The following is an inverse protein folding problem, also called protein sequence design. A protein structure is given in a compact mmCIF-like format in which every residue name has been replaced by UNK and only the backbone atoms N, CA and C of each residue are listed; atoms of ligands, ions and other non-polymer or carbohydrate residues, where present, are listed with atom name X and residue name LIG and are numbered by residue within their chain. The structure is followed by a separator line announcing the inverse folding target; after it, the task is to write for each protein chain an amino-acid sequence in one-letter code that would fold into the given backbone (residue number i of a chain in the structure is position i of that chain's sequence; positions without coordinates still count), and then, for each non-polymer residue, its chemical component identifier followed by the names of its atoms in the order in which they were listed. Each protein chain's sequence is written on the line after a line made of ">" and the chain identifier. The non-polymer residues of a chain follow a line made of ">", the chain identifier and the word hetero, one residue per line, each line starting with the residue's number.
data_IF_436531589497
#
_entry.id   IF_436531589497
#
_cell.length_a   1.000
_cell.length_b   1.000
_cell.length_c   1.000
_cell.angle_alpha   90.00
_cell.angle_beta   90.00
_cell.angle_gamma   90.00
#
_symmetry.space_group_name_H-M   'P 1'
#
loop_
_entity.id
_entity.type
_entity.pdbx_description
1 polymer ?
#
# COMPACT_ATOMS: atom_id res chain seq x y z
N UNK A 1 -34.40 6.25 14.23
CA UNK A 1 -33.76 5.12 14.47
C UNK A 1 -34.82 4.29 14.47
N UNK A 2 -33.99 3.37 14.36
CA UNK A 2 -34.53 1.44 13.72
C UNK A 2 -34.68 0.73 14.85
N UNK A 3 -36.36 0.15 14.74
CA UNK A 3 -36.52 -1.02 16.09
C UNK A 3 -35.83 -1.80 16.30
N UNK A 4 -35.86 -2.61 17.15
CA UNK A 4 -35.34 -3.66 17.35
C UNK A 4 -36.25 -5.39 16.63
N UNK A 5 -35.65 -5.83 15.86
CA UNK A 5 -36.21 -7.12 15.56
C UNK A 5 -36.70 -6.53 13.85
N UNK A 6 -36.52 -5.80 13.18
CA UNK A 6 -37.16 -5.15 12.30
C UNK A 6 -35.50 -4.49 11.01
N UNK A 7 -36.37 -5.45 9.83
CA UNK A 7 -35.36 -4.64 8.52
C UNK A 7 -35.93 -3.91 8.10
N UNK A 8 -34.80 -3.05 7.61
CA UNK A 8 -34.80 -2.01 7.31
C UNK A 8 -34.02 -1.86 5.92
N UNK A 9 -34.98 -1.88 4.67
CA UNK A 9 -34.73 -2.06 3.73
C UNK A 9 -34.01 -0.57 2.44
N UNK A 10 -34.36 -0.08 3.28
CA UNK A 10 -34.02 1.54 3.08
C UNK A 10 -32.35 2.46 3.34
N UNK A 11 -31.97 2.73 2.18
CA UNK A 11 -30.57 3.55 1.53
C UNK A 11 -30.77 4.71 2.16
N UNK A 12 -29.89 4.37 3.80
CA UNK A 12 -29.64 5.36 4.32
C UNK A 12 -28.00 6.35 4.13
N UNK A 13 -28.93 7.97 3.83
CA UNK A 13 -27.73 8.81 3.56
C UNK A 13 -26.58 8.56 4.76
N UNK A 14 -25.14 8.62 4.53
CA UNK A 14 -23.82 8.15 5.32
C UNK A 14 -22.55 8.96 5.51
N UNK A 15 -22.85 10.15 6.12
CA UNK A 15 -21.98 11.11 6.11
C UNK A 15 -20.38 10.64 6.96
N UNK A 16 -19.81 9.65 6.77
CA UNK A 16 -18.37 8.92 6.99
C UNK A 16 -17.56 9.68 7.91
N UNK A 17 -17.13 11.03 7.20
CA UNK A 17 -16.10 11.65 8.24
C UNK A 17 -17.37 12.34 9.45
N UNK A 18 -18.09 12.84 9.08
CA UNK A 18 -18.94 13.41 10.49
C UNK A 18 -19.28 12.20 11.39
N UNK A 19 -19.55 10.71 11.17
CA UNK A 19 -19.69 9.85 11.74
C UNK A 19 -18.41 9.47 12.80
N UNK A 20 -17.38 9.70 11.98
CA UNK A 20 -15.57 9.57 12.75
C UNK A 20 -16.03 10.31 13.66
N UNK A 21 -15.80 11.67 13.61
CA UNK A 21 -15.77 13.04 14.17
C UNK A 21 -16.21 13.08 15.55
N UNK A 22 -18.28 12.66 15.38
CA UNK A 22 -18.76 12.65 16.51
C UNK A 22 -18.85 11.18 17.33
N UNK A 23 -18.07 10.31 17.51
CA UNK A 23 -18.14 9.12 18.00
C UNK A 23 -16.10 9.13 18.40
N UNK A 24 -15.64 10.12 18.15
CA UNK A 24 -14.21 10.00 18.03
C UNK A 24 -13.15 8.75 17.95
N UNK A 25 -13.58 8.62 16.39
CA UNK A 25 -13.07 7.33 15.90
C UNK A 25 -12.13 7.38 15.03
N UNK A 26 -11.36 6.49 14.72
CA UNK A 26 -10.15 6.37 13.89
C UNK A 26 -10.86 6.14 12.43
N UNK A 27 -10.59 7.11 11.12
CA UNK A 27 -11.23 7.15 10.38
C UNK A 27 -10.81 5.01 9.25
N UNK A 28 -9.06 5.20 9.30
CA UNK A 28 -9.13 3.95 8.36
C UNK A 28 -9.85 2.65 9.43
N UNK A 29 -9.42 2.57 10.84
CA UNK A 29 -10.15 1.59 11.01
C UNK A 29 -12.04 1.85 11.18
N UNK A 30 -12.09 2.58 10.96
CA UNK A 30 -14.07 2.40 10.92
C UNK A 30 -14.11 2.16 9.77
N UNK A 31 -13.71 2.66 8.81
CA UNK A 31 -13.66 2.14 7.36
C UNK A 31 -13.56 0.86 7.16
N UNK A 32 -12.64 0.03 7.81
CA UNK A 32 -12.27 -1.38 7.42
C UNK A 32 -13.45 -2.62 8.26
N UNK A 33 -14.09 -1.29 9.62
CA UNK A 33 -14.71 -2.18 10.29
C UNK A 33 -16.31 -2.22 9.68
N UNK A 34 -16.47 -1.02 8.89
CA UNK A 34 -17.94 -1.26 8.21
C UNK A 34 -17.80 -1.91 6.73
N UNK A 35 -16.65 -2.33 6.00
CA UNK A 35 -16.11 -2.80 5.55
C UNK A 35 -16.25 -4.44 5.30
N UNK A 36 -15.64 -4.86 6.64
CA UNK A 36 -15.73 -6.25 7.51
C UNK A 36 -17.18 -6.40 7.60
N UNK A 37 -18.28 -5.74 7.93
CA UNK A 37 -19.80 -6.02 7.85
C UNK A 37 -20.60 -6.17 6.29
N UNK A 38 -20.03 -5.01 5.86
CA UNK A 38 -21.05 -5.28 4.23
C UNK A 38 -20.30 -6.44 3.66
N UNK A 39 -18.80 -7.46 4.11
CA UNK A 39 -18.41 -8.36 3.49
C UNK A 39 -19.19 -9.69 3.96
N UNK A 40 -19.84 -9.36 5.11
CA UNK A 40 -20.74 -10.70 5.90
C UNK A 40 -21.91 -10.01 5.98
N UNK A 41 -22.53 -9.39 4.96
CA UNK A 41 -23.98 -9.18 4.34
C UNK A 41 -24.77 -8.49 5.56
N UNK A 42 -24.17 -7.89 6.42
CA UNK A 42 -24.87 -7.65 7.79
C UNK A 42 -25.37 -6.09 7.24
N UNK A 43 -24.67 -4.75 6.58
CA UNK A 43 -24.98 -3.94 5.98
C UNK A 43 -24.33 -4.02 4.55
N UNK A 44 -24.65 -3.37 3.40
CA UNK A 44 -24.70 -3.21 2.20
C UNK A 44 -24.36 -1.52 2.00
N UNK A 45 -22.95 -1.35 1.94
CA UNK A 45 -22.44 0.04 1.57
C UNK A 45 -21.70 0.08 0.72
N UNK A 46 -22.45 1.65 -0.24
CA UNK A 46 -22.22 1.93 -1.62
C UNK A 46 -21.37 3.25 -1.87
N UNK A 47 -20.31 3.31 -2.47
CA UNK A 47 -19.05 4.80 -2.37
C UNK A 47 -19.49 4.95 -3.26
N UNK A 48 -20.72 6.32 -3.35
CA UNK A 48 -20.87 7.24 -3.99
C UNK A 48 -20.42 8.56 -3.36
N UNK A 49 -18.87 8.48 -4.11
CA UNK A 49 -18.50 9.73 -4.16
C UNK A 49 -18.47 10.80 -5.00
N UNK A 50 -19.35 11.00 -4.96
CA UNK A 50 -20.90 12.07 -5.91
C UNK A 50 -20.56 13.50 -4.47
N UNK A 51 -20.32 14.55 -4.71
CA UNK A 51 -19.93 15.49 -4.18
C UNK A 51 -21.26 16.30 -5.25
N UNK A 52 -22.47 15.96 -4.54
CA UNK A 52 -23.28 16.63 -5.71
C UNK A 52 -23.71 18.20 -4.87
N UNK A 53 -23.15 18.85 -5.58
CA UNK A 53 -23.77 20.61 -5.71
C UNK A 53 -24.28 20.84 -6.55
N UNK A 54 -25.44 20.99 -6.57
CA UNK A 54 -26.48 22.42 -6.68
C UNK A 54 -26.59 24.02 -6.59
N UNK A 55 -26.76 24.26 -7.52
CA UNK A 55 -27.13 25.79 -7.20
C UNK A 55 -28.74 26.35 -8.55
N UNK A 56 -29.46 27.67 -7.80
CA UNK A 56 -29.94 28.35 -8.77
C UNK A 56 -29.97 29.13 -8.17
N UNK A 57 -29.35 30.26 -9.67
CA UNK A 57 -29.85 31.61 -9.27
C UNK A 57 -31.90 32.29 -8.84
N UNK A 58 -31.53 32.74 -7.79
CA UNK A 58 -33.02 33.20 -7.26
C UNK A 58 -33.10 34.78 -7.56
N UNK A 59 -31.89 35.88 -7.61
CA UNK A 59 -32.09 36.69 -7.42
C UNK A 59 -32.43 37.42 -9.01
N UNK A 60 -33.21 38.60 -8.88
CA UNK A 60 -32.94 38.79 -10.24
C UNK A 60 -31.92 39.39 -11.08
N UNK A 61 -32.44 39.73 -12.49
CA UNK A 61 -30.49 39.93 -13.20
C UNK A 61 -30.37 40.81 -12.59
N UNK A 62 -30.70 42.24 -12.64
CA UNK A 62 -30.70 43.68 -12.21
C UNK A 62 -29.69 43.57 -10.94
N UNK A 63 -30.49 42.51 -9.63
CA UNK A 63 -29.39 42.34 -8.64
C UNK A 63 -28.34 41.51 -8.81
N UNK A 64 -28.39 40.99 -9.33
CA UNK A 64 -27.17 39.86 -9.82
C UNK A 64 -26.00 40.67 -9.90
N UNK A 65 -26.42 41.76 -10.98
CA UNK A 65 -25.26 42.67 -11.68
C UNK A 65 -24.58 43.67 -10.78
N UNK A 66 -25.44 43.98 -9.76
CA UNK A 66 -25.33 45.11 -9.17
C UNK A 66 -24.27 44.24 -7.87
N UNK A 67 -24.85 42.83 -7.55
CA UNK A 67 -23.68 42.04 -6.59
C UNK A 67 -22.43 41.76 -7.02
N UNK A 68 -22.31 42.02 -8.53
CA UNK A 68 -20.96 41.61 -9.29
C UNK A 68 -20.06 42.34 -9.31
N UNK A 69 -20.94 43.60 -8.86
CA UNK A 69 -20.20 44.83 -8.79
C UNK A 69 -19.61 45.27 -7.94
N UNK A 70 -20.39 45.10 -6.14
CA UNK A 70 -20.22 45.08 -5.02
C UNK A 70 -19.48 44.29 -4.59
N UNK A 71 -19.05 42.75 -5.58
CA UNK A 71 -18.61 41.87 -4.74
C UNK A 71 -17.23 41.00 -5.86
N UNK A 72 -16.50 41.93 -6.43
CA UNK A 72 -15.19 41.84 -7.29
C UNK A 72 -14.24 40.28 -7.15
N UNK A 73 -14.31 39.81 -6.29
CA UNK A 73 -13.84 38.96 -5.65
C UNK A 73 -14.98 37.59 -5.89
N UNK A 74 -15.80 37.82 -5.90
CA UNK A 74 -17.14 36.57 -6.00
C UNK A 74 -17.40 36.72 -7.91
N UNK A 75 -17.01 37.50 -8.59
CA UNK A 75 -17.84 37.88 -9.79
C UNK A 75 -16.85 36.72 -10.64
N UNK A 76 -16.03 36.57 -10.76
CA UNK A 76 -15.15 35.25 -11.65
C UNK A 76 -15.90 34.16 -11.25
N UNK A 77 -16.11 33.29 -10.20
CA UNK A 77 -17.34 31.84 -10.00
C UNK A 77 -18.23 32.47 -10.48
N UNK A 78 -19.11 33.51 -9.92
CA UNK A 78 -20.24 33.70 -10.48
C UNK A 78 -20.46 33.64 -12.15
N UNK A 79 -20.15 34.50 -12.57
CA UNK A 79 -19.85 34.48 -14.05
C UNK A 79 -19.26 33.12 -14.90
N UNK A 80 -18.48 32.10 -14.26
CA UNK A 80 -18.53 31.07 -14.76
C UNK A 80 -19.55 29.57 -15.09
N UNK A 81 -19.98 30.34 -14.00
CA UNK A 81 -21.41 29.52 -13.63
C UNK A 81 -22.50 29.84 -14.73
N UNK A 82 -23.26 31.37 -14.54
CA UNK A 82 -23.70 31.71 -16.14
C UNK A 82 -23.05 31.27 -17.21
N UNK A 83 -22.00 31.51 -17.37
CA UNK A 83 -21.52 30.54 -18.79
C UNK A 83 -21.13 29.19 -19.21
N UNK A 84 -20.82 28.62 -18.09
CA UNK A 84 -20.99 26.94 -18.13
C UNK A 84 -22.07 26.18 -17.72
N UNK A 85 -22.75 26.49 -17.41
CA UNK A 85 -24.52 26.01 -16.70
C UNK A 85 -25.58 27.03 -17.92
N UNK A 86 -26.26 26.42 -18.56
CA UNK A 86 -27.42 27.15 -18.95
C UNK A 86 -28.57 25.92 -18.00
N UNK A 87 -29.94 27.37 -17.88
CA UNK A 87 -31.02 27.11 -17.18
C UNK A 87 -30.66 27.00 -15.75
N UNK A 88 -29.82 27.84 -15.27
CA UNK A 88 -29.70 28.18 -13.61
C UNK A 88 -30.49 28.97 -12.92
N UNK A 89 -31.26 29.42 -13.60
CA UNK A 89 -32.04 30.48 -13.22
C UNK A 89 -33.63 29.61 -12.82
N UNK A 90 -33.60 28.62 -13.80
CA UNK A 90 -34.93 28.01 -14.11
C UNK A 90 -35.21 26.66 -13.09
N UNK A 91 -34.04 26.39 -12.80
CA UNK A 91 -33.71 25.14 -12.71
C UNK A 91 -32.55 24.85 -11.37
N UNK A 92 -32.95 23.78 -10.73
CA UNK A 92 -31.92 23.52 -9.72
C UNK A 92 -30.76 22.53 -11.12
N UNK A 93 -29.58 22.91 -10.66
CA UNK A 93 -28.50 22.51 -11.60
C UNK A 93 -27.58 22.30 -10.72
N UNK A 94 -27.32 20.88 -11.46
CA UNK A 94 -25.92 20.00 -10.77
C UNK A 94 -24.97 20.87 -11.43
N UNK A 95 -23.65 20.77 -10.28
CA UNK A 95 -22.28 21.46 -10.82
C UNK A 95 -21.33 20.92 -10.21
N UNK A 96 -19.88 20.90 -11.18
CA UNK A 96 -18.66 20.62 -10.51
C UNK A 96 -17.89 21.84 -10.32
N UNK A 97 -17.38 21.73 -9.34
CA UNK A 97 -17.26 22.49 -8.21
C UNK A 97 -15.60 22.53 -8.56
N UNK A 98 -14.39 21.67 -9.03
CA UNK A 98 -13.51 21.49 -9.48
C UNK A 98 -13.16 22.10 -10.75
N UNK A 99 -14.17 21.89 -11.85
CA UNK A 99 -14.69 22.32 -13.13
C UNK A 99 -14.41 24.00 -13.44
N UNK A 100 -15.29 24.43 -11.95
CA UNK A 100 -15.74 26.03 -11.83
C UNK A 100 -14.04 26.65 -11.27
N UNK A 101 -13.82 25.98 -10.43
CA UNK A 101 -12.11 26.27 -10.05
C UNK A 101 -11.33 26.05 -11.13
N UNK A 102 -11.25 25.65 -12.02
CA UNK A 102 -10.40 25.35 -13.12
C UNK A 102 -10.56 26.69 -14.18
N UNK A 103 -11.56 27.39 -14.18
CA UNK A 103 -12.18 28.01 -15.16
C UNK A 103 -12.01 29.33 -14.59
N UNK A 104 -12.15 29.56 -12.95
CA UNK A 104 -12.27 30.92 -12.65
C UNK A 104 -10.92 31.30 -11.86
N UNK A 105 -9.68 30.40 -12.15
CA UNK A 105 -8.45 30.27 -11.53
C UNK A 105 -8.63 30.70 -9.95
N UNK A 106 -9.28 29.75 -9.50
CA UNK A 106 -9.16 29.64 -7.92
C UNK A 106 -9.12 28.21 -7.30
N UNK A 107 -8.91 28.25 -5.97
CA UNK A 107 -8.90 26.89 -5.35
C UNK A 107 -10.38 26.44 -5.07
N UNK A 108 -10.53 25.16 -5.56
CA UNK A 108 -11.70 24.41 -5.11
C UNK A 108 -12.94 25.18 -3.60
N UNK A 109 -11.80 25.36 -2.51
CA UNK A 109 -12.55 25.68 -1.18
C UNK A 109 -12.75 27.00 -1.37
N UNK A 110 -12.10 27.99 -2.10
CA UNK A 110 -12.63 29.51 -1.91
C UNK A 110 -13.76 29.63 -3.23
N UNK A 111 -13.87 29.06 -4.55
CA UNK A 111 -15.15 28.50 -5.09
C UNK A 111 -16.65 28.01 -3.99
N UNK A 112 -16.62 26.92 -3.05
CA UNK A 112 -17.24 26.79 -2.10
C UNK A 112 -17.71 27.74 -1.48
N UNK A 113 -16.90 28.57 -0.37
CA UNK A 113 -16.89 29.36 -0.07
C UNK A 113 -17.87 30.77 -0.34
N UNK A 114 -17.67 31.37 -1.86
CA UNK A 114 -18.41 31.91 -2.45
C UNK A 114 -19.57 31.89 -2.92
N UNK A 115 -20.10 30.35 -2.80
CA UNK A 115 -21.35 30.12 -3.08
C UNK A 115 -22.12 29.75 -2.09
N UNK A 116 -21.55 30.11 -0.34
CA UNK A 116 -22.34 29.61 0.47
C UNK A 116 -22.33 31.51 1.09
N UNK A 117 -21.44 32.38 0.62
CA UNK A 117 -21.76 33.81 0.77
C UNK A 117 -22.60 34.37 -0.19
N UNK A 118 -23.09 33.68 -1.30
CA UNK A 118 -23.66 34.50 -2.90
C UNK A 118 -24.70 33.77 -2.18
N UNK A 119 -25.35 32.42 -1.12
CA UNK A 119 -26.14 32.32 -0.99
C UNK A 119 -26.62 32.98 0.33
N UNK A 120 -25.69 33.06 1.16
CA UNK A 120 -26.56 34.09 2.57
C UNK A 120 -26.55 35.24 2.37
N UNK A 121 -26.06 36.10 0.89
CA UNK A 121 -26.68 37.19 0.30
C UNK A 121 -28.14 36.84 -0.24
N UNK A 122 -28.74 35.79 -0.74
CA UNK A 122 -29.78 35.60 -1.24
C UNK A 122 -29.73 36.04 -3.33
N UNK A 123 -28.40 35.68 -2.98
CA UNK A 123 -28.17 35.54 -4.52
C UNK A 123 -28.05 34.20 -5.56
N UNK A 124 -28.25 33.11 -4.96
CA UNK A 124 -28.13 31.98 -5.31
C UNK A 124 -29.07 31.00 -4.37
N UNK A 125 -29.60 30.31 -4.50
CA UNK A 125 -30.20 28.85 -3.72
C UNK A 125 -28.47 27.98 -4.10
N UNK A 126 -27.80 27.59 -2.66
CA UNK A 126 -26.38 26.85 -2.97
C UNK A 126 -27.23 25.52 -1.85
N UNK A 127 -26.94 24.34 -2.77
CA UNK A 127 -27.23 23.23 -1.75
C UNK A 127 -25.98 22.35 -1.65
N UNK A 128 -25.11 22.07 -1.04
CA UNK A 128 -23.89 21.01 -1.05
C UNK A 128 -24.33 19.87 -0.12
N UNK A 129 -24.28 18.90 -0.87
CA UNK A 129 -24.35 17.37 -0.16
C UNK A 129 -23.40 16.79 -0.46
N UNK A 130 -22.61 16.90 1.06
CA UNK A 130 -20.84 16.15 1.17
C UNK A 130 -21.30 14.69 1.22
N UNK A 131 -22.10 13.71 0.28
CA UNK A 131 -22.08 12.27 -0.15
C UNK A 131 -21.12 11.66 0.29
N UNK A 132 -20.34 10.89 0.88
CA UNK A 132 -19.48 10.48 1.17
C UNK A 132 -20.00 8.43 0.80
N UNK A 133 -20.71 8.56 1.46
CA UNK A 133 -21.60 6.90 1.29
C UNK A 133 -23.12 6.71 1.39
N UNK A 134 -23.55 5.58 1.14
CA UNK A 134 -24.88 4.99 1.47
C UNK A 134 -24.77 3.86 2.12
N UNK A 135 -25.21 3.54 3.42
CA UNK A 135 -25.80 2.03 3.78
C UNK A 135 -27.18 1.69 4.07
N UNK A 136 -27.09 0.67 3.74
CA UNK A 136 -28.43 0.01 3.71
C UNK A 136 -28.37 -1.17 5.09
N UNK A 137 -29.05 -1.74 6.11
CA UNK A 137 -29.40 -2.90 6.63
C UNK A 137 -30.16 -3.81 5.69
N UNK A 138 -29.11 -5.11 5.95
CA UNK A 138 -29.49 -6.30 4.71
C UNK A 138 -30.07 -7.12 5.94
N UNK A 139 -29.80 -7.23 7.40
CA UNK A 139 -30.65 -8.10 8.36
C UNK A 139 -30.99 -7.28 9.20
N UNK A 140 -32.77 -7.74 10.06
CA UNK A 140 -32.74 -7.50 11.08
C UNK A 140 -31.80 -6.72 12.22
N UNK A 141 -32.31 -5.74 12.32
CA UNK A 141 -31.56 -4.97 14.11
C UNK A 141 -31.48 -6.35 15.23
N UNK A 142 -30.49 -7.01 15.01
CA UNK A 142 -30.16 -7.41 16.56
C UNK A 142 -29.07 -7.25 17.03
N UNK A 143 -28.75 -6.37 18.01
CA UNK A 143 -27.76 -5.65 18.95
C UNK A 143 -26.37 -6.59 19.07
N UNK A 144 -26.93 -7.92 20.01
CA UNK A 144 -26.01 -8.73 20.36
C UNK A 144 -25.92 -9.99 19.37
N UNK A 145 -26.35 -10.27 18.09
CA UNK A 145 -26.47 -11.15 17.56
C UNK A 145 -25.23 -11.02 16.19
N UNK A 146 -25.89 -9.80 15.68
CA UNK A 146 -25.39 -10.19 14.50
C UNK A 146 -24.13 -9.66 14.34
N UNK A 147 -23.14 -9.93 14.98
CA UNK A 147 -21.70 -9.79 14.78
C UNK A 147 -20.66 -11.20 15.10
N UNK A 148 -22.11 -11.74 15.92
CA UNK A 148 -21.47 -13.03 16.60
C UNK A 148 -21.58 -14.23 15.63
N UNK A 149 -22.24 -13.94 14.52
CA UNK A 149 -21.98 -15.32 13.34
C UNK A 149 -21.55 -15.67 12.73
N UNK A 150 -20.08 -14.04 12.35
CA UNK A 150 -18.86 -14.35 11.86
C UNK A 150 -17.71 -13.78 12.61
N UNK A 151 -17.68 -13.18 14.14
CA UNK A 151 -16.77 -13.13 14.59
C UNK A 151 -15.43 -14.13 15.30
N UNK A 152 -15.58 -15.13 15.22
CA UNK A 152 -14.65 -16.28 14.68
C UNK A 152 -14.20 -16.44 14.06
N UNK A 153 -14.53 -15.90 12.58
CA UNK A 153 -13.49 -16.45 11.21
C UNK A 153 -12.86 -15.36 10.99
N UNK A 154 -13.62 -13.82 11.71
CA UNK A 154 -12.42 -12.48 12.01
C UNK A 154 -11.44 -12.88 12.92
N UNK A 155 -11.64 -13.43 14.09
CA UNK A 155 -10.13 -13.58 14.97
C UNK A 155 -9.51 -14.77 14.11
N UNK A 156 -9.85 -15.89 13.80
CA UNK A 156 -9.11 -16.29 12.74
C UNK A 156 -8.52 -15.93 11.43
N UNK A 157 -8.95 -14.65 10.55
CA UNK A 157 -7.98 -14.33 9.85
C UNK A 157 -7.14 -13.39 10.26
N UNK A 158 -7.44 -12.59 11.62
CA UNK A 158 -6.52 -11.87 12.32
C UNK A 158 -5.12 -12.51 12.61
N UNK A 159 -5.62 -13.90 13.52
CA UNK A 159 -4.18 -14.92 13.83
C UNK A 159 -3.90 -15.30 12.76
N UNK A 160 -3.96 -15.38 11.01
CA UNK A 160 -3.25 -15.81 10.05
C UNK A 160 -2.19 -14.88 9.47
N UNK A 161 -3.09 -13.76 9.91
CA UNK A 161 -2.26 -12.01 9.65
C UNK A 161 -1.21 -12.06 10.67
N UNK A 162 -1.39 -12.19 11.75
CA UNK A 162 -0.17 -12.40 12.47
C UNK A 162 0.91 -13.64 12.44
N UNK A 163 0.45 -14.18 11.81
CA UNK A 163 1.23 -15.76 11.82
C UNK A 163 2.26 -15.45 10.57
N UNK A 164 1.39 -14.70 9.65
CA UNK A 164 2.10 -14.60 8.59
C UNK A 164 3.49 -13.52 8.76
N UNK A 165 2.92 -12.69 9.46
CA UNK A 165 3.94 -11.47 9.70
C UNK A 165 4.96 -12.28 10.49
N UNK A 166 4.52 -12.85 11.27
CA UNK A 166 5.96 -13.93 11.96
C UNK A 166 6.83 -14.68 11.27
N UNK A 167 6.26 -15.15 10.16
CA UNK A 167 6.86 -16.23 9.26
C UNK A 167 7.67 -15.41 9.04
N UNK A 168 8.01 -13.97 7.87
CA UNK A 168 8.27 -13.26 7.70
C UNK A 168 9.61 -12.22 8.18
N UNK A 169 9.04 -12.50 10.03
CA UNK A 169 10.10 -12.14 10.60
C UNK A 169 11.48 -12.91 10.84
N UNK A 170 10.93 -13.97 10.58
CA UNK A 170 11.35 -15.28 11.35
C UNK A 170 12.34 -15.93 9.80
N UNK A 171 11.82 -15.32 8.71
CA UNK A 171 12.39 -14.98 7.51
C UNK A 171 13.99 -14.59 7.68
N UNK A 172 13.73 -13.34 7.89
CA UNK A 172 14.84 -12.21 8.11
C UNK A 172 16.06 -12.46 9.08
N UNK A 173 15.37 -12.78 9.93
CA UNK A 173 16.16 -13.20 11.13
C UNK A 173 16.97 -14.75 11.33
N UNK A 174 16.23 -15.59 9.79
CA UNK A 174 16.66 -16.91 10.26
C UNK A 174 18.37 -16.62 9.76
N UNK A 175 19.49 -16.85 10.64
CA UNK A 175 21.00 -17.41 9.97
C UNK A 175 21.24 -18.58 9.99
N UNK A 176 20.41 -19.61 10.30
CA UNK A 176 20.98 -20.76 10.64
C UNK A 176 20.53 -22.12 9.30
N UNK A 177 19.12 -21.91 8.93
CA UNK A 177 18.53 -22.52 8.29
C UNK A 177 18.71 -22.15 6.66
N UNK A 178 18.70 -23.23 5.79
CA UNK A 178 18.74 -22.69 3.96
C UNK A 178 17.15 -21.94 3.70
N UNK A 179 17.40 -20.77 3.85
CA UNK A 179 16.65 -19.61 3.18
C UNK A 179 15.69 -20.13 2.70
N UNK A 180 16.11 -21.03 1.31
CA UNK A 180 15.34 -21.60 0.50
C UNK A 180 14.56 -22.55 0.84
N UNK A 181 15.02 -23.92 2.03
CA UNK A 181 14.29 -24.22 2.36
C UNK A 181 12.82 -24.00 3.58
N UNK A 182 13.58 -22.79 4.18
CA UNK A 182 12.54 -22.34 4.76
C UNK A 182 11.17 -21.79 3.79
N UNK A 183 11.18 -21.48 3.00
CA UNK A 183 10.25 -20.63 1.69
C UNK A 183 9.63 -21.56 1.16
N UNK A 184 10.41 -22.53 1.04
CA UNK A 184 9.24 -23.58 0.58
C UNK A 184 8.82 -24.22 1.63
N UNK A 185 8.89 -24.20 2.74
CA UNK A 185 7.92 -25.08 3.66
C UNK A 185 7.10 -24.03 3.92
N UNK A 186 6.88 -22.56 3.99
CA UNK A 186 5.90 -21.74 4.22
C UNK A 186 5.08 -22.17 2.89
N UNK A 187 5.33 -21.93 2.11
CA UNK A 187 4.51 -22.55 0.59
C UNK A 187 4.00 -24.14 0.75
N UNK A 188 4.46 -24.63 2.16
CA UNK A 188 3.70 -26.39 2.07
C UNK A 188 4.36 -27.12 1.18
N UNK A 189 5.37 -26.28 0.87
CA UNK A 189 6.72 -27.95 0.47
C UNK A 189 7.50 -27.96 0.64
N UNK A 190 8.03 -29.70 0.60
CA UNK A 190 8.85 -30.42 1.54
C UNK A 190 9.87 -31.40 0.26
N UNK A 191 10.46 -30.03 0.67
CA UNK A 191 12.72 -30.19 0.03
C UNK A 191 13.31 -30.60 1.62
N UNK A 192 14.25 -31.50 1.38
CA UNK A 192 15.06 -32.31 2.26
C UNK A 192 16.40 -31.28 2.50
N UNK A 193 17.21 -31.33 0.90
CA UNK A 193 18.37 -30.43 0.83
C UNK A 193 18.51 -29.08 1.02
N UNK A 194 19.80 -28.84 1.43
CA UNK A 194 19.88 -27.36 1.30
C UNK A 194 20.18 -26.63 -0.05
N UNK A 195 20.24 -25.49 -0.52
CA UNK A 195 19.70 -25.53 -1.63
C UNK A 195 21.45 -24.67 -2.11
N UNK A 196 22.39 -24.56 -1.23
CA UNK A 196 23.97 -24.57 -1.55
C UNK A 196 24.11 -23.52 -1.61
N UNK A 197 22.94 -22.57 -2.08
CA UNK A 197 23.30 -21.12 -2.94
C UNK A 197 22.61 -19.41 -2.03
N UNK A 198 22.02 -19.73 -1.08
CA UNK A 198 21.88 -18.64 0.22
C UNK A 198 22.58 -18.40 0.62
N UNK A 199 23.03 -17.20 1.02
CA UNK A 199 23.43 -16.48 2.03
C UNK A 199 23.59 -17.59 3.42
N UNK A 200 22.51 -18.26 3.89
CA UNK A 200 23.03 -19.53 4.93
C UNK A 200 23.63 -20.67 4.56
N UNK A 201 23.57 -20.84 3.56
CA UNK A 201 24.38 -21.75 3.10
C UNK A 201 25.80 -21.52 2.96
N UNK A 202 26.17 -20.59 2.38
CA UNK A 202 27.47 -20.78 1.98
C UNK A 202 28.24 -20.29 3.20
N UNK A 203 27.16 -19.37 4.07
CA UNK A 203 28.04 -19.06 5.18
C UNK A 203 28.04 -20.43 6.67
N UNK A 204 27.54 -21.57 5.39
CA UNK A 204 27.79 -23.08 7.12
C UNK A 204 28.77 -23.77 6.48
N UNK A 205 29.57 -23.54 4.76
CA UNK A 205 30.82 -24.30 4.24
C UNK A 205 31.83 -23.79 4.66
N UNK A 206 31.54 -23.58 5.66
CA UNK A 206 33.35 -24.01 6.94
C UNK A 206 33.46 -25.24 6.88
N UNK A 207 34.08 -25.57 6.11
CA UNK A 207 35.28 -26.61 5.66
C UNK A 207 35.91 -26.66 7.34
N UNK A 208 36.81 -28.03 7.86
CA UNK A 208 37.13 -27.74 9.05
C UNK A 208 38.68 -27.38 8.94
N UNK A 209 38.24 -25.88 9.67
CA UNK A 209 39.15 -24.58 9.51
C UNK A 209 41.26 -24.89 9.45
N UNK A 210 41.25 -26.09 9.80
CA UNK A 210 42.57 -26.03 9.91
C UNK A 210 42.86 -26.61 9.09
N UNK A 211 42.68 -27.55 8.09
CA UNK A 211 42.87 -28.12 6.72
C UNK A 211 43.06 -27.40 5.50
N UNK A 212 41.90 -26.38 5.80
CA UNK A 212 41.54 -25.19 4.51
C UNK A 212 43.36 -24.20 4.78
N UNK A 213 43.08 -23.85 6.13
CA UNK A 213 44.13 -22.64 6.41
C UNK A 213 45.76 -23.65 6.04
N UNK A 214 45.85 -24.46 6.22
CA UNK A 214 46.89 -25.16 5.52
C UNK A 214 46.96 -25.09 3.73
N UNK A 215 45.80 -25.55 2.89
CA UNK A 215 45.94 -25.93 2.20
C UNK A 215 46.21 -24.29 1.29
N UNK A 216 45.35 -23.77 2.17
CA UNK A 216 45.43 -22.10 1.73
C UNK A 216 46.98 -21.44 1.79
N UNK A 217 47.64 -21.38 2.82
CA UNK A 217 48.77 -21.04 2.70
C UNK A 217 49.96 -21.73 1.66
N UNK A 218 49.86 -23.37 1.55
CA UNK A 218 50.71 -23.87 0.32
C UNK A 218 50.36 -23.17 -0.78
N UNK A 219 49.23 -22.86 -0.95
CA UNK A 219 48.99 -22.22 -2.61
C UNK A 219 49.55 -21.26 -2.60
N UNK A 220 49.40 -20.53 -1.67
CA UNK A 220 49.69 -19.06 -1.43
C UNK A 220 51.40 -19.16 -1.78
N UNK A 221 52.18 -20.35 -0.96
CA UNK A 221 53.84 -19.69 -0.84
C UNK A 221 54.02 -20.57 -2.72
N UNK A 222 53.14 -21.61 -3.25
CA UNK A 222 53.57 -21.62 -4.86
C UNK A 222 53.09 -20.71 -5.39
N UNK A 223 52.27 -19.61 -5.56
CA UNK A 223 52.24 -18.92 -6.33
C UNK A 223 52.82 -17.60 -6.24
N UNK A 224 53.78 -17.13 -4.57
CA UNK A 224 54.62 -16.63 -4.43
C UNK A 224 55.61 -16.63 -5.64
N UNK A 225 56.34 -17.92 -5.73
CA UNK A 225 57.29 -18.34 -6.49
C UNK A 225 57.30 -18.30 -7.87
N UNK A 226 56.09 -18.30 -8.50
CA UNK A 226 55.91 -18.44 -9.99
C UNK A 226 54.17 -18.82 -9.80
N UNK A 227 53.66 -17.83 -11.16
CA UNK A 227 52.40 -18.13 -11.90
C UNK A 227 52.05 -19.61 -12.17
N UNK A 228 50.69 -20.56 -11.56
CA UNK A 228 51.06 -21.79 -11.90
C UNK A 228 49.56 -21.96 -12.24
N UNK A 229 49.24 -22.88 -13.15
CA UNK A 229 47.46 -23.49 -13.20
C UNK A 229 47.09 -24.46 -11.78
N UNK A 230 45.78 -24.64 -12.49
CA UNK A 230 45.10 -25.25 -11.50
C UNK A 230 45.95 -26.91 -11.48
N UNK A 231 45.88 -27.63 -12.87
CA UNK A 231 46.82 -28.52 -12.54
C UNK A 231 47.93 -29.02 -12.15
N UNK A 232 48.32 -27.79 -12.37
CA UNK A 232 50.10 -27.79 -11.87
C UNK A 232 49.70 -27.54 -9.85
N UNK A 233 49.10 -27.19 -9.49
CA UNK A 233 49.19 -26.67 -8.42
C UNK A 233 47.92 -27.93 -7.38
N UNK A 234 47.47 -29.06 -8.04
CA UNK A 234 46.82 -30.38 -7.90
C UNK A 234 48.03 -31.35 -7.84
N UNK A 235 48.58 -31.04 -8.75
CA UNK A 235 50.15 -32.45 -8.85
C UNK A 235 51.17 -32.13 -7.50
N UNK A 236 51.03 -30.09 -7.70
CA UNK A 236 52.39 -30.31 -6.64
C UNK A 236 51.99 -30.15 -4.72
N UNK A 237 50.42 -30.14 -5.12
CA UNK A 237 49.47 -30.11 -3.29
C UNK A 237 49.23 -31.37 -3.38
N UNK A 238 49.82 -31.92 -1.72
CA UNK A 238 48.99 -33.34 -1.32
C UNK A 238 47.65 -33.87 -0.88
N UNK A 239 46.87 -32.70 -1.72
CA UNK A 239 45.55 -32.91 -1.08
C UNK A 239 44.61 -32.95 -2.44
N UNK A 240 43.42 -33.43 -2.13
CA UNK A 240 42.44 -34.04 -3.22
C UNK A 240 42.03 -32.62 -3.70
N UNK A 241 41.87 -33.22 -5.21
CA UNK A 241 41.87 -32.59 -6.37
C UNK A 241 40.43 -31.69 -6.29
N UNK A 242 39.42 -31.90 -5.34
CA UNK A 242 38.03 -31.27 -4.83
C UNK A 242 38.43 -30.05 -4.07
N UNK A 243 39.60 -30.47 -2.73
CA UNK A 243 40.03 -29.64 -1.93
C UNK A 243 40.83 -28.33 -2.47
N UNK A 244 41.21 -28.69 -3.45
CA UNK A 244 42.09 -27.29 -4.10
C UNK A 244 41.66 -26.61 -4.83
N UNK A 245 40.67 -27.14 -5.95
CA UNK A 245 39.95 -26.37 -6.57
C UNK A 245 38.67 -25.42 -5.48
N UNK A 246 38.09 -26.03 -4.65
CA UNK A 246 37.70 -25.23 -3.69
C UNK A 246 38.05 -24.00 -2.90
N UNK A 247 39.24 -24.40 -2.62
CA UNK A 247 40.50 -22.89 -2.13
C UNK A 247 40.61 -22.18 -3.14
N UNK A 248 41.18 -22.47 -3.98
CA UNK A 248 41.33 -21.49 -5.66
C UNK A 248 39.93 -20.75 -6.05
N UNK A 249 38.75 -21.47 -5.88
CA UNK A 249 37.30 -20.65 -6.04
C UNK A 249 37.68 -19.80 -4.74
N UNK A 250 37.77 -19.97 -3.48
CA UNK A 250 37.42 -18.78 -2.42
C UNK A 250 38.49 -17.83 -2.45
N UNK A 251 39.98 -18.29 -3.02
CA UNK A 251 40.80 -16.86 -2.60
C UNK A 251 40.80 -16.16 -4.32
N UNK A 252 39.81 -16.64 -5.31
CA UNK A 252 39.52 -15.94 -6.56
C UNK A 252 38.34 -14.95 -5.97
N UNK A 253 37.51 -15.67 -5.73
CA UNK A 253 36.02 -14.51 -4.65
C UNK A 253 36.59 -13.72 -3.48
N UNK A 254 37.71 -13.81 -3.08
CA UNK A 254 38.22 -12.85 -2.16
C UNK A 254 39.36 -11.97 -2.90
N UNK A 255 39.84 -12.06 -3.83
CA UNK A 255 40.55 -11.30 -4.40
C UNK A 255 42.15 -11.21 -4.27
N UNK A 256 42.42 -12.17 -3.29
CA UNK A 256 43.65 -12.67 -2.95
C UNK A 256 44.51 -12.83 -4.86
N UNK A 257 43.94 -14.06 -4.94
CA UNK A 257 44.60 -14.02 -6.53
C UNK A 257 43.62 -13.95 -7.23
N UNK A 258 44.62 -13.19 -8.85
CA UNK A 258 43.76 -13.59 -10.02
C UNK A 258 44.05 -14.32 -11.06
N UNK A 259 43.58 -14.88 -12.77
CA UNK A 259 43.95 -15.27 -13.30
C UNK A 259 44.90 -14.19 -14.36
N UNK A 260 45.84 -14.60 -14.80
CA UNK A 260 47.22 -13.99 -15.55
C UNK A 260 46.01 -14.46 -17.39
N UNK A 261 47.02 -13.31 -18.39
CA UNK A 261 46.53 -13.56 -19.52
C UNK A 261 46.89 -15.29 -20.41
N UNK A 262 47.67 -16.21 -19.70
CA UNK A 262 48.55 -17.23 -19.81
C UNK A 262 47.30 -18.45 -19.42
N UNK A 263 46.34 -18.25 -18.73
CA UNK A 263 45.59 -18.51 -18.04
C UNK A 263 45.89 -19.34 -16.43
N UNK A 264 46.96 -18.87 -15.95
CA UNK A 264 47.84 -19.10 -15.05
C UNK A 264 46.72 -18.40 -13.51
N UNK A 265 46.98 -19.22 -12.54
CA UNK A 265 46.58 -18.46 -11.06
C UNK A 265 48.11 -17.38 -10.80
N UNK A 266 48.00 -16.36 -10.11
CA UNK A 266 49.06 -15.41 -9.49
C UNK A 266 48.35 -14.54 -8.83
N UNK A 267 49.41 -14.15 -7.23
CA UNK A 267 49.07 -13.35 -6.70
C UNK A 267 48.65 -11.81 -7.38
N UNK A 268 47.41 -11.42 -6.65
CA UNK A 268 47.16 -10.08 -6.95
C UNK A 268 48.12 -9.03 -6.86
#
# INVERSE_FOLDING_TARGET
>A
QIPYGTQDENAYQFHFNSFCDTYSLHPILTYNGLRILDQNSVIALSQNFSRRTTIRFIAAKNELFTYLEANPKSAPVLQVLLRTYGGVFEYDTKINTLLIAKKSGISEELVLSILEKSSMHGIVEYTSENRDMELTFIVPREDERTINVFANKITAINENKIANVNAMLAYIHNNNDCRNLQLLRYFGEKKKDPCGKCDVCRNKTDFPSSKVATIEQEILNLLEQNARTSRKLIRLLAHEEDEVLTCLQYLLEDGTIRVNNKNEYSLN
#
